data_IF_161643427248
#
_entry.id   IF_161643427248
#
_cell.length_a   1.000
_cell.length_b   1.000
_cell.length_c   1.000
_cell.angle_alpha   90.00
_cell.angle_beta   90.00
_cell.angle_gamma   90.00
#
_symmetry.space_group_name_H-M   'P 1'
#
loop_
_entity.id
_entity.type
_entity.pdbx_description
1 polymer ?
#
# COMPACT_ATOMS: atom_id res chain seq x y z
N UNK A 1 -12.21 63.23 16.28
CA UNK A 1 -11.62 62.27 15.15
C UNK A 1 -13.01 61.96 14.46
N UNK A 2 -12.49 62.22 12.72
CA UNK A 2 -13.64 62.55 11.92
C UNK A 2 -14.44 60.62 11.68
N UNK A 3 -15.70 61.00 11.67
CA UNK A 3 -16.10 59.49 11.69
C UNK A 3 -15.95 58.93 10.50
N UNK A 4 -15.88 59.88 9.23
CA UNK A 4 -15.26 58.80 7.59
C UNK A 4 -14.37 58.27 8.07
N UNK A 5 -13.10 58.48 8.96
CA UNK A 5 -11.60 57.63 8.74
C UNK A 5 -11.71 56.90 9.41
N UNK A 6 -12.61 56.77 10.56
CA UNK A 6 -13.02 55.58 11.56
C UNK A 6 -13.63 54.71 10.80
N UNK A 7 -14.74 54.60 10.00
CA UNK A 7 -15.69 53.56 9.05
C UNK A 7 -14.10 53.15 8.00
N UNK A 8 -13.29 54.06 7.69
CA UNK A 8 -12.42 53.35 6.20
C UNK A 8 -11.45 52.85 7.33
N UNK A 9 -11.24 52.78 8.56
CA UNK A 9 -9.85 52.05 8.94
C UNK A 9 -11.06 50.57 9.52
N UNK A 10 -11.92 50.84 10.10
CA UNK A 10 -12.90 49.37 10.56
C UNK A 10 -13.34 48.48 9.10
N UNK A 11 -13.66 49.24 7.69
CA UNK A 11 -13.23 48.66 7.08
C UNK A 11 -12.31 47.61 6.44
N UNK A 12 -11.33 48.68 6.42
CA UNK A 12 -10.03 47.85 6.53
C UNK A 12 -9.25 46.47 7.28
N UNK A 13 -9.82 46.90 8.77
CA UNK A 13 -9.65 45.61 9.41
C UNK A 13 -10.02 44.88 9.19
N UNK A 14 -11.92 44.54 8.52
CA UNK A 14 -12.61 43.70 8.52
C UNK A 14 -11.95 42.42 7.20
N UNK A 15 -11.50 43.60 6.20
CA UNK A 15 -10.82 42.93 5.03
C UNK A 15 -10.02 42.31 5.64
N UNK A 16 -8.57 43.19 6.38
CA UNK A 16 -7.29 42.33 6.84
C UNK A 16 -7.76 41.05 7.04
N UNK A 17 -8.92 40.63 8.12
CA UNK A 17 -8.91 39.36 8.55
C UNK A 17 -9.94 38.73 8.54
N UNK A 18 -10.93 38.86 6.82
CA UNK A 18 -10.95 38.25 6.02
C UNK A 18 -10.03 37.07 4.95
N UNK A 19 -9.25 38.40 4.87
CA UNK A 19 -7.89 38.17 4.10
C UNK A 19 -6.99 36.63 4.97
N UNK A 20 -6.76 36.65 5.99
CA UNK A 20 -6.13 35.71 6.95
C UNK A 20 -6.76 34.35 6.99
N UNK A 21 -8.06 34.08 6.23
CA UNK A 21 -8.59 32.46 6.56
C UNK A 21 -9.37 32.21 5.25
N UNK A 22 -8.13 32.49 4.10
CA UNK A 22 -8.49 31.96 3.08
C UNK A 22 -6.99 30.76 3.04
N UNK A 23 -8.27 29.64 3.56
CA UNK A 23 -7.85 28.19 4.14
C UNK A 23 -8.10 27.30 2.39
N UNK A 24 -6.58 27.45 1.75
CA UNK A 24 -6.85 26.64 0.41
C UNK A 24 -6.80 25.05 0.91
N UNK A 25 -8.25 25.03 0.64
CA UNK A 25 -8.43 23.57 0.26
C UNK A 25 -8.03 22.94 -0.73
N UNK A 26 -7.05 22.51 -0.40
CA UNK A 26 -6.45 21.75 -1.34
C UNK A 26 -7.09 19.68 -1.39
N UNK A 27 -8.03 19.62 -2.14
CA UNK A 27 -8.37 18.32 -2.20
C UNK A 27 -7.51 17.43 -2.76
N UNK A 28 -7.55 16.29 -2.01
CA UNK A 28 -6.49 15.24 -2.73
C UNK A 28 -7.58 14.33 -4.00
N UNK A 29 -6.53 14.55 -5.03
CA UNK A 29 -6.49 14.18 -6.18
C UNK A 29 -7.22 12.78 -6.37
N UNK A 30 -8.83 12.82 -6.86
CA UNK A 30 -9.14 11.76 -6.64
C UNK A 30 -9.31 10.76 -8.37
N UNK A 31 -8.99 9.92 -8.27
CA UNK A 31 -9.13 8.67 -9.50
C UNK A 31 -10.44 7.42 -9.35
N UNK A 32 -10.49 6.83 -10.30
CA UNK A 32 -11.07 5.53 -10.05
C UNK A 32 -10.31 4.73 -11.00
N UNK A 33 -10.17 3.42 -10.74
CA UNK A 33 -9.70 2.31 -11.18
C UNK A 33 -10.29 1.29 -11.24
N UNK A 34 -10.28 0.68 -12.80
CA UNK A 34 -11.08 -0.61 -13.40
C UNK A 34 -10.20 -1.37 -13.14
N UNK A 35 -10.79 -3.09 -12.74
CA UNK A 35 -10.18 -4.08 -13.17
C UNK A 35 -10.98 -4.92 -12.89
N UNK A 36 -9.92 -5.76 -14.10
CA UNK A 36 -11.04 -7.03 -14.83
C UNK A 36 -10.34 -8.14 -14.11
N UNK A 37 -11.46 -9.10 -13.36
CA UNK A 37 -10.52 -10.42 -13.21
C UNK A 37 -10.87 -11.45 -14.27
N UNK A 38 -10.09 -12.29 -15.07
CA UNK A 38 -10.56 -13.34 -15.68
C UNK A 38 -10.78 -14.35 -15.40
N UNK A 39 -11.75 -15.00 -16.36
CA UNK A 39 -12.22 -16.53 -16.41
C UNK A 39 -11.03 -17.57 -15.56
N UNK A 40 -11.34 -18.24 -14.25
CA UNK A 40 -10.33 -19.09 -14.59
C UNK A 40 -8.84 -18.96 -14.05
N UNK A 41 -8.52 -17.98 -13.61
CA UNK A 41 -7.31 -17.18 -13.99
C UNK A 41 -7.12 -16.12 -12.26
N UNK A 42 -5.44 -16.22 -11.77
CA UNK A 42 -5.36 -15.32 -10.95
C UNK A 42 -4.88 -13.93 -11.36
N UNK A 43 -5.53 -12.82 -10.76
CA UNK A 43 -5.29 -11.43 -10.68
C UNK A 43 -4.54 -10.95 -9.75
N UNK A 44 -3.63 -10.50 -10.21
CA UNK A 44 -2.87 -9.04 -9.13
C UNK A 44 -3.80 -8.28 -8.60
N UNK A 45 -4.24 -7.47 -7.31
CA UNK A 45 -4.65 -6.77 -7.00
C UNK A 45 -3.56 -5.74 -6.25
N UNK A 46 -3.29 -4.78 -6.33
CA UNK A 46 -3.00 -3.50 -5.74
C UNK A 46 -3.91 -2.34 -5.81
N UNK A 47 -3.96 -1.99 -4.50
CA UNK A 47 -5.05 -0.99 -3.82
C UNK A 47 -3.90 0.53 -4.79
N UNK A 48 -4.45 0.62 -5.45
CA UNK A 48 -3.81 1.85 -6.70
C UNK A 48 -4.39 3.38 -6.20
N UNK A 49 -5.37 3.58 -5.43
CA UNK A 49 -6.01 4.10 -4.75
C UNK A 49 -5.85 4.38 -2.82
N UNK A 50 -6.15 4.88 -2.57
CA UNK A 50 -5.55 5.71 -0.88
C UNK A 50 -7.78 5.56 -0.78
N UNK A 51 -7.46 5.34 0.86
CA UNK A 51 -9.25 6.21 1.13
C UNK A 51 -9.13 7.36 1.28
N UNK A 52 -10.13 8.59 1.26
CA UNK A 52 -9.54 9.76 1.99
C UNK A 52 -8.80 10.09 3.41
N UNK A 53 -8.36 11.27 3.54
CA UNK A 53 -7.64 11.57 4.19
C UNK A 53 -8.28 11.77 5.57
N UNK A 54 -8.12 11.71 6.71
CA UNK A 54 -8.83 11.76 7.98
C UNK A 54 -8.27 13.08 8.60
N UNK A 55 -7.03 12.63 8.75
CA UNK A 55 -6.32 13.71 9.83
C UNK A 55 -4.65 14.07 8.96
N UNK A 56 -4.62 15.35 8.69
CA UNK A 56 -3.08 15.54 8.21
C UNK A 56 -2.30 16.76 9.70
N UNK A 57 -1.57 16.74 10.42
CA UNK A 57 -0.89 17.18 11.37
C UNK A 57 0.78 16.80 11.14
N UNK A 58 1.49 18.02 12.01
CA UNK A 58 2.42 18.10 12.23
C UNK A 58 2.30 17.12 13.61
N UNK A 59 4.07 16.73 13.70
CA UNK A 59 4.33 15.95 14.83
C UNK A 59 5.18 16.89 15.83
N UNK A 60 5.05 17.05 16.92
CA UNK A 60 5.72 18.18 17.90
C UNK A 60 6.98 16.87 18.66
N UNK A 61 7.04 15.87 19.13
CA UNK A 61 7.50 15.32 19.77
C UNK A 61 6.90 13.34 19.68
N UNK A 62 8.11 12.64 19.10
CA UNK A 62 7.73 11.35 19.53
C UNK A 62 8.70 10.83 20.51
N UNK A 63 7.65 9.36 21.49
CA UNK A 63 8.41 8.83 22.38
C UNK A 63 7.83 7.37 21.72
N UNK A 64 8.63 6.26 22.21
CA UNK A 64 8.94 5.13 21.85
C UNK A 64 8.87 4.32 23.09
N UNK A 65 8.01 3.35 23.13
CA UNK A 65 7.38 2.27 24.13
C UNK A 65 7.08 1.31 23.40
N UNK A 66 7.66 0.19 24.28
CA UNK A 66 7.44 -1.48 23.74
C UNK A 66 6.93 -2.09 22.58
N UNK A 67 8.10 -1.50 21.29
CA UNK A 67 7.79 -1.52 19.92
C UNK A 67 6.74 -0.63 19.37
N UNK A 68 6.07 0.24 20.17
CA UNK A 68 5.08 1.26 19.58
C UNK A 68 6.13 2.30 19.48
N UNK A 69 5.09 3.57 18.72
CA UNK A 69 5.03 4.50 19.35
C UNK A 69 4.30 6.02 19.21
N UNK A 70 4.15 6.79 20.18
CA UNK A 70 3.38 7.88 20.65
C UNK A 70 4.04 8.98 19.94
N UNK A 71 2.80 9.67 18.97
CA UNK A 71 3.37 10.60 17.72
C UNK A 71 2.36 11.58 18.62
N UNK A 72 2.93 12.60 19.09
CA UNK A 72 2.24 14.17 19.67
C UNK A 72 1.72 15.00 18.67
N UNK A 73 0.59 15.01 18.40
CA UNK A 73 -0.04 15.94 16.73
C UNK A 73 -0.70 17.28 17.80
N UNK A 74 -0.38 18.58 17.91
CA UNK A 74 -0.94 19.31 18.68
C UNK A 74 -2.35 20.12 18.20
N UNK A 75 -2.26 19.71 16.74
CA UNK A 75 -3.90 19.92 15.92
C UNK A 75 -4.88 18.64 16.03
N UNK A 76 -4.45 17.73 16.26
CA UNK A 76 -5.35 16.81 16.81
C UNK A 76 -6.28 16.98 18.05
N UNK A 77 -7.75 16.85 17.70
CA UNK A 77 -9.29 17.04 18.70
C UNK A 77 -10.08 15.86 18.76
N UNK A 78 -9.72 14.91 18.50
CA UNK A 78 -10.05 13.85 18.32
C UNK A 78 -10.58 12.98 19.44
N UNK A 79 -11.52 12.55 19.73
CA UNK A 79 -12.17 11.59 20.80
C UNK A 79 -11.14 10.12 21.18
N UNK A 80 -10.69 9.92 22.19
CA UNK A 80 -9.50 8.67 22.67
C UNK A 80 -10.23 8.10 21.47
N UNK A 81 -9.08 6.80 21.34
CA UNK A 81 -9.87 5.17 20.73
C UNK A 81 -10.73 5.49 19.65
N UNK A 82 -10.99 6.98 19.00
CA UNK A 82 -11.68 6.95 17.68
C UNK A 82 -11.22 6.58 16.36
N UNK A 83 -9.89 6.22 16.24
CA UNK A 83 -9.15 6.03 15.56
C UNK A 83 -8.46 4.04 15.87
N UNK A 84 -8.97 3.36 16.66
CA UNK A 84 -8.88 2.58 17.27
C UNK A 84 -9.34 0.93 16.44
N UNK A 85 -8.76 0.73 15.85
CA UNK A 85 -10.10 -0.85 15.34
C UNK A 85 -10.45 -1.50 16.32
N UNK A 86 -11.93 -1.59 16.60
CA UNK A 86 -12.89 -2.04 17.28
C UNK A 86 -14.29 -2.88 16.53
N UNK A 87 -13.72 -4.44 16.38
CA UNK A 87 -14.72 -5.46 15.65
C UNK A 87 -16.18 -4.68 15.66
N UNK A 88 -17.03 -4.60 14.73
CA UNK A 88 -18.73 -4.67 15.09
C UNK A 88 -18.99 -2.40 15.16
N UNK A 89 -18.43 -1.70 15.99
CA UNK A 89 -18.02 -0.74 16.23
C UNK A 89 -17.25 0.18 15.89
N UNK A 90 -16.01 0.33 15.38
CA UNK A 90 -15.26 0.94 14.93
C UNK A 90 -14.26 -0.25 14.19
N UNK A 91 -14.95 -0.99 12.84
CA UNK A 91 -14.14 -1.63 12.12
C UNK A 91 -13.41 -0.62 11.43
N UNK A 92 -12.56 0.09 11.30
CA UNK A 92 -12.01 0.60 9.97
C UNK A 92 -10.51 0.57 11.00
N UNK A 93 -9.42 -0.09 10.54
CA UNK A 93 -8.28 -0.02 10.87
C UNK A 93 -7.69 1.36 9.85
N UNK A 94 -6.89 2.05 10.57
CA UNK A 94 -6.00 3.22 10.22
C UNK A 94 -4.39 3.00 10.13
N UNK A 95 -4.29 3.89 9.19
CA UNK A 95 -2.41 4.04 8.43
C UNK A 95 -2.35 5.28 8.98
N UNK A 96 -1.27 5.43 9.37
CA UNK A 96 -0.29 6.83 9.45
C UNK A 96 1.03 6.49 8.43
N UNK A 97 0.93 7.38 7.61
CA UNK A 97 2.12 7.48 6.61
C UNK A 97 2.89 9.24 7.24
N UNK A 98 4.22 8.66 7.23
CA UNK A 98 4.63 9.78 7.43
C UNK A 98 5.50 10.64 5.85
N UNK A 99 4.58 12.31 6.35
CA UNK A 99 5.09 13.30 5.05
C UNK A 99 5.89 13.81 5.20
N UNK A 100 6.63 14.48 6.24
CA UNK A 100 8.54 14.76 6.76
C UNK A 100 8.83 14.32 7.75
N UNK A 101 10.32 14.34 7.63
CA UNK A 101 11.22 13.93 8.27
C UNK A 101 11.90 12.57 8.04
N UNK A 102 13.21 12.14 8.57
CA UNK A 102 14.04 11.09 7.70
C UNK A 102 12.97 9.75 7.56
N UNK A 103 12.30 9.46 8.31
CA UNK A 103 11.15 8.33 7.77
C UNK A 103 9.93 8.49 6.59
N UNK A 104 10.03 9.64 6.38
CA UNK A 104 9.25 10.05 5.13
C UNK A 104 8.37 9.21 4.11
N UNK A 105 7.51 8.79 3.45
CA UNK A 105 6.92 7.84 3.08
C UNK A 105 6.72 6.39 4.07
N UNK A 106 7.39 6.20 4.93
CA UNK A 106 6.97 5.08 5.97
C UNK A 106 5.63 5.08 6.42
N UNK A 107 4.81 4.31 6.32
CA UNK A 107 4.02 4.31 7.22
C UNK A 107 3.62 3.47 8.25
N UNK A 108 2.77 3.16 8.87
CA UNK A 108 2.76 2.69 10.84
C UNK A 108 1.02 2.28 10.36
N UNK A 109 0.68 1.18 11.28
CA UNK A 109 -0.83 0.86 11.41
C UNK A 109 -1.00 1.55 12.89
N UNK A 110 -2.33 2.15 12.95
CA UNK A 110 -2.58 3.12 14.03
C UNK A 110 -3.57 2.30 15.26
N UNK A 111 -2.47 2.15 16.21
CA UNK A 111 -3.22 0.73 17.22
C UNK A 111 -4.22 1.69 18.14
N UNK A 112 -4.09 3.04 18.61
CA UNK A 112 -5.32 3.90 19.06
C UNK A 112 -4.50 5.34 19.15
N UNK A 113 -5.68 5.77 19.51
CA UNK A 113 -5.48 7.46 19.86
C UNK A 113 -5.62 8.47 21.44
N UNK A 114 -5.14 9.39 21.54
CA UNK A 114 -5.62 9.87 22.17
C UNK A 114 -6.26 11.11 22.14
N UNK A 115 -6.25 12.66 23.04
CA UNK A 115 -6.63 13.74 22.29
C UNK A 115 -6.09 14.53 20.99
N UNK A 116 -4.86 14.24 21.73
CA UNK A 116 -3.79 15.10 21.06
C UNK A 116 -2.62 14.69 20.33
N UNK A 117 -2.77 12.39 20.06
CA UNK A 117 -1.72 12.06 19.68
C UNK A 117 -2.44 10.45 19.65
N UNK A 118 -0.94 9.73 18.38
CA UNK A 118 -1.53 8.77 17.81
C UNK A 118 -0.52 7.58 18.14
N UNK A 119 -1.17 6.53 18.73
CA UNK A 119 0.35 5.60 19.09
C UNK A 119 0.29 4.39 17.71
N UNK A 120 1.18 4.63 17.37
CA UNK A 120 1.50 3.34 15.41
C UNK A 120 2.46 2.42 16.52
N UNK A 121 1.82 0.86 15.66
CA UNK A 121 2.84 -0.04 15.55
C UNK A 121 4.44 0.13 15.07
N UNK A 122 5.53 -0.08 15.20
CA UNK A 122 6.80 0.54 14.57
C UNK A 122 7.41 -0.54 14.03
N UNK A 123 7.00 -1.96 13.97
CA UNK A 123 7.28 -3.28 13.57
C UNK A 123 8.56 -3.45 13.65
N UNK A 124 9.15 -3.33 14.55
CA UNK A 124 10.82 -3.40 14.80
C UNK A 124 11.55 -2.40 14.35
N UNK A 125 10.91 -1.08 13.86
CA UNK A 125 11.83 -0.08 13.51
C UNK A 125 11.80 0.72 14.56
N UNK A 126 12.92 1.81 14.77
CA UNK A 126 13.26 3.01 15.67
C UNK A 126 13.21 4.40 15.27
N UNK A 127 11.61 5.20 15.91
CA UNK A 127 11.75 6.39 15.21
C UNK A 127 12.23 7.30 16.54
N UNK A 128 12.64 8.98 15.90
CA UNK A 128 12.90 9.69 16.86
C UNK A 128 12.21 11.26 16.35
N UNK A 129 11.93 11.92 17.20
CA UNK A 129 11.24 13.42 16.83
C UNK A 129 11.95 13.88 15.11
N UNK A 130 13.32 13.25 15.01
CA UNK A 130 13.51 13.79 14.02
C UNK A 130 12.97 13.21 12.68
N UNK A 131 12.68 11.89 13.25
CA UNK A 131 12.53 11.02 11.73
C UNK A 131 10.96 11.09 11.19
N UNK A 132 9.96 11.52 12.46
CA UNK A 132 8.76 11.51 11.93
C UNK A 132 8.78 13.27 12.37
N UNK A 133 8.43 13.95 11.39
CA UNK A 133 7.82 15.27 11.74
C UNK A 133 6.54 15.87 11.26
N UNK A 134 5.82 15.13 10.79
CA UNK A 134 4.29 15.24 9.93
C UNK A 134 3.78 14.14 9.60
N UNK A 135 2.17 14.05 9.66
CA UNK A 135 1.52 12.84 9.54
C UNK A 135 0.84 13.33 8.96
N UNK A 136 -0.05 12.11 7.44
CA UNK A 136 -1.48 12.29 7.46
C UNK A 136 -2.28 10.76 8.28
N UNK A 137 -3.34 10.61 8.13
CA UNK A 137 -4.03 9.12 8.95
C UNK A 137 -4.97 9.15 7.78
N UNK A 138 -5.38 7.69 7.55
CA UNK A 138 -6.61 7.62 6.50
C UNK A 138 -6.67 5.91 6.98
N UNK A 139 -8.33 5.73 6.57
CA UNK A 139 -8.65 4.44 6.47
C UNK A 139 -7.86 3.50 5.88
N UNK A 140 -7.83 2.16 6.49
CA UNK A 140 -7.23 1.26 5.24
C UNK A 140 -8.49 0.91 4.31
N UNK A 141 -7.65 0.09 2.80
CA UNK A 141 -8.69 -0.75 2.34
C UNK A 141 -8.66 -2.08 3.33
N UNK A 142 -9.61 -2.88 2.77
CA UNK A 142 -10.63 -4.19 3.58
C UNK A 142 -11.08 -5.22 2.37
N UNK A 143 -10.99 -5.79 2.91
CA UNK A 143 -11.38 -7.35 2.05
C UNK A 143 -13.26 -6.86 1.91
N UNK A 144 -13.90 -6.47 2.95
CA UNK A 144 -15.34 -5.60 2.54
C UNK A 144 -15.40 -4.79 1.48
N UNK A 145 -14.42 -3.40 1.68
CA UNK A 145 -14.52 -2.71 0.96
C UNK A 145 -13.87 -2.13 -0.19
N UNK A 146 -12.87 -3.38 -0.65
CA UNK A 146 -12.46 -3.61 -2.31
C UNK A 146 -13.68 -4.60 -2.96
N UNK A 147 -13.92 -5.24 -1.89
CA UNK A 147 -14.69 -6.35 -2.96
C UNK A 147 -16.27 -6.17 -1.90
N UNK A 148 -16.75 -5.62 -2.13
CA UNK A 148 -18.36 -5.45 -1.62
C UNK A 148 -19.28 -6.40 -1.72
N UNK A 149 -20.00 -7.03 -0.98
CA UNK A 149 -21.44 -8.05 -1.47
C UNK A 149 -22.16 -7.67 -2.09
N UNK A 150 -22.07 -5.70 -1.67
CA UNK A 150 -23.65 -5.24 -1.92
C UNK A 150 -23.50 -4.09 -3.10
N UNK A 151 -22.54 -4.55 -4.27
CA UNK A 151 -22.08 -3.24 -5.36
C UNK A 151 -23.06 -3.99 -6.32
N UNK A 152 -23.26 -2.80 -7.05
CA UNK A 152 -23.92 -3.74 -8.59
C UNK A 152 -22.59 -3.89 -9.84
N UNK A 153 -21.69 -3.66 -9.35
CA UNK A 153 -20.87 -4.63 -9.78
C UNK A 153 -20.41 -5.60 -9.07
N UNK A 154 -20.17 -6.85 -9.68
CA UNK A 154 -20.20 -8.24 -9.29
C UNK A 154 -18.14 -8.38 -9.33
N UNK A 155 -17.93 -8.19 -8.02
CA UNK A 155 -16.37 -8.38 -8.19
C UNK A 155 -15.92 -9.80 -7.78
N UNK A 156 -16.85 -10.57 -7.28
CA UNK A 156 -16.51 -11.99 -7.09
C UNK A 156 -17.77 -12.54 -7.06
N UNK A 157 -17.34 -14.05 -7.39
CA UNK A 157 -18.28 -15.14 -6.96
C UNK A 157 -18.82 -15.86 -5.50
N UNK A 158 -19.64 -15.79 -4.87
CA UNK A 158 -19.93 -16.30 -3.78
C UNK A 158 -19.70 -17.49 -4.04
N UNK A 159 -18.83 -18.44 -2.73
CA UNK A 159 -18.90 -19.75 -2.58
C UNK A 159 -20.61 -20.18 -1.98
N UNK A 160 -20.58 -21.90 -2.32
CA UNK A 160 -21.69 -22.48 -2.16
C UNK A 160 -21.19 -23.50 -1.02
N UNK A 161 -20.31 -23.09 -0.18
CA UNK A 161 -19.71 -24.14 0.73
C UNK A 161 -18.27 -23.59 1.12
N UNK A 162 -18.28 -24.35 2.50
CA UNK A 162 -16.84 -23.81 3.56
C UNK A 162 -15.78 -25.13 2.33
N UNK A 163 -15.84 -26.18 1.88
CA UNK A 163 -15.07 -27.23 1.59
C UNK A 163 -14.58 -26.37 0.34
N UNK A 164 -13.32 -27.06 0.10
CA UNK A 164 -12.54 -26.24 -0.96
C UNK A 164 -13.27 -26.12 -2.76
N UNK A 165 -14.37 -27.57 -2.30
CA UNK A 165 -14.81 -27.59 -4.13
C UNK A 165 -16.27 -26.87 -3.80
N UNK A 166 -16.79 -26.46 -3.11
CA UNK A 166 -17.70 -25.29 -2.93
C UNK A 166 -17.09 -23.70 -2.85
N UNK A 167 -15.54 -23.47 -2.65
CA UNK A 167 -14.97 -22.26 -3.02
C UNK A 167 -15.33 -21.59 -4.10
N UNK A 168 -15.67 -20.70 -4.33
CA UNK A 168 -15.55 -19.82 -5.93
C UNK A 168 -14.52 -19.02 -6.15
N UNK A 169 -14.77 -17.39 -6.01
CA UNK A 169 -13.47 -16.87 -5.90
C UNK A 169 -12.95 -16.74 -4.18
N UNK A 170 -11.17 -16.99 -4.36
CA UNK A 170 -10.71 -16.81 -3.18
C UNK A 170 -9.97 -15.39 -3.44
N UNK A 171 -9.25 -15.23 -2.63
CA UNK A 171 -8.20 -13.97 -2.12
C UNK A 171 -6.98 -14.04 -1.35
N UNK A 172 -6.03 -14.56 -1.76
CA UNK A 172 -5.08 -14.88 -1.55
C UNK A 172 -4.39 -13.64 -1.39
N UNK A 173 -3.76 -13.99 -0.10
CA UNK A 173 -2.67 -12.61 0.56
C UNK A 173 -1.46 -13.43 0.93
N UNK A 174 -0.57 -12.57 0.03
CA UNK A 174 0.83 -13.46 -0.25
C UNK A 174 1.41 -12.88 1.34
N UNK A 175 2.33 -13.61 1.60
CA UNK A 175 3.56 -13.61 3.19
C UNK A 175 3.81 -12.34 3.13
N UNK A 176 3.55 -11.57 3.51
CA UNK A 176 4.95 -10.08 3.22
C UNK A 176 5.71 -10.01 4.68
N UNK A 177 5.75 -11.31 5.81
CA UNK A 177 6.46 -10.90 7.08
C UNK A 177 7.37 -11.97 6.96
N UNK A 178 6.72 -13.07 5.73
CA UNK A 178 8.02 -14.83 6.03
C UNK A 178 9.34 -14.12 5.56
N UNK A 179 10.76 -14.86 5.79
CA UNK A 179 11.59 -14.94 5.25
C UNK A 179 11.91 -16.31 4.38
N UNK A 180 12.96 -15.80 3.29
CA UNK A 180 13.45 -17.02 2.52
C UNK A 180 12.68 -16.14 0.81
N UNK A 181 12.83 -17.18 -0.46
CA UNK A 181 12.07 -17.31 -1.85
C UNK A 181 10.88 -17.96 -1.68
N UNK A 182 10.15 -17.70 -2.46
CA UNK A 182 9.14 -18.15 -2.93
C UNK A 182 7.73 -18.48 -2.22
N UNK A 183 7.74 -18.06 -1.36
CA UNK A 183 6.59 -18.38 -0.28
C UNK A 183 5.33 -18.53 -0.71
N UNK A 184 4.92 -19.39 0.07
CA UNK A 184 3.14 -19.70 -0.16
C UNK A 184 2.44 -18.33 0.72
N UNK A 185 1.35 -18.61 0.46
CA UNK A 185 0.33 -17.24 0.88
C UNK A 185 0.03 -17.12 2.33
N UNK A 186 0.13 -16.36 2.81
CA UNK A 186 -0.15 -16.31 4.45
C UNK A 186 -1.32 -16.80 4.95
N UNK A 187 -2.88 -16.48 4.03
CA UNK A 187 -4.04 -16.80 3.97
C UNK A 187 -4.48 -16.63 2.82
N UNK A 188 -5.49 -17.33 2.60
CA UNK A 188 -6.69 -17.30 1.81
C UNK A 188 -8.16 -17.42 2.44
N UNK A 189 -8.69 -16.79 1.72
CA UNK A 189 -10.01 -15.66 1.97
C UNK A 189 -11.17 -16.40 0.98
N UNK A 190 -12.52 -16.58 1.20
CA UNK A 190 -13.58 -16.48 0.47
C UNK A 190 -14.63 -16.07 0.94
N UNK A 191 -15.54 -15.90 0.11
CA UNK A 191 -16.71 -15.45 0.87
C UNK A 191 -18.06 -16.34 1.14
N UNK A 192 -17.89 -16.48 2.29
CA UNK A 192 -19.12 -17.06 2.98
C UNK A 192 -20.37 -16.54 3.13
N UNK A 193 -21.33 -17.03 2.05
CA UNK A 193 -22.97 -16.45 2.27
C UNK A 193 -23.52 -16.80 3.37
N UNK A 194 -22.95 -17.70 4.08
CA UNK A 194 -23.73 -17.87 5.61
C UNK A 194 -23.65 -16.75 6.59
N UNK A 195 -21.95 -16.27 6.44
CA UNK A 195 -21.78 -14.92 7.14
C UNK A 195 -22.41 -13.53 6.53
N UNK A 196 -22.59 -13.80 5.54
CA UNK A 196 -22.38 -12.87 4.12
C UNK A 196 -21.34 -12.05 4.42
N UNK A 197 -19.84 -12.55 4.49
CA UNK A 197 -18.73 -11.92 4.96
C UNK A 197 -17.38 -12.96 4.17
N UNK A 198 -16.62 -12.53 4.11
CA UNK A 198 -15.27 -13.24 3.89
C UNK A 198 -14.51 -13.92 5.47
N UNK A 199 -14.18 -15.22 5.12
CA UNK A 199 -13.92 -15.72 5.96
C UNK A 199 -12.33 -16.24 5.43
N UNK A 200 -11.33 -16.55 6.30
CA UNK A 200 -10.22 -17.80 6.10
C UNK A 200 -10.72 -18.91 5.85
N UNK A 201 -10.01 -19.93 4.94
CA UNK A 201 -9.46 -20.70 4.80
C UNK A 201 -9.59 -22.20 5.85
N UNK A 202 -8.88 -21.54 7.08
CA UNK A 202 -8.52 -21.98 8.76
C UNK A 202 -9.38 -21.67 9.31
N UNK A 203 -10.27 -20.68 9.40
CA UNK A 203 -11.60 -20.35 10.08
C UNK A 203 -12.95 -19.72 9.75
N UNK A 204 -13.07 -20.96 9.13
CA UNK A 204 -14.53 -20.81 8.32
C UNK A 204 -15.45 -20.13 9.00
N UNK A 205 -15.95 -19.96 10.17
CA UNK A 205 -16.58 -19.69 10.85
C UNK A 205 -16.02 -18.35 11.84
N UNK A 206 -15.61 -17.62 11.14
CA UNK A 206 -15.30 -16.34 11.64
C UNK A 206 -14.66 -15.44 10.35
N UNK A 207 -15.54 -13.82 10.61
CA UNK A 207 -15.94 -12.98 9.73
C UNK A 207 -14.17 -12.49 9.60
N UNK A 208 -13.63 -12.13 8.65
CA UNK A 208 -12.77 -11.51 8.07
C UNK A 208 -12.48 -10.63 7.16
N UNK A 209 -13.73 -10.02 6.72
CA UNK A 209 -13.47 -8.79 5.67
C UNK A 209 -12.94 -7.47 6.62
N UNK A 210 -13.02 -7.16 7.21
CA UNK A 210 -11.74 -5.78 7.79
C UNK A 210 -11.12 -6.35 8.02
N UNK A 211 -10.03 -7.60 7.29
CA UNK A 211 -8.69 -7.75 7.50
C UNK A 211 -8.24 -6.50 6.41
N UNK A 212 -7.04 -5.75 6.87
CA UNK A 212 -6.82 -4.44 6.11
C UNK A 212 -5.69 -5.23 5.13
N UNK A 213 -5.54 -3.95 4.06
CA UNK A 213 -4.63 -3.73 2.73
C UNK A 213 -3.45 -2.26 3.39
N UNK A 214 -2.81 -2.83 3.80
CA UNK A 214 -1.49 -1.70 4.02
C UNK A 214 -0.99 -1.22 2.30
N UNK A 215 -0.89 -0.17 2.00
CA UNK A 215 -0.26 0.08 1.09
C UNK A 215 1.35 -0.11 0.63
N UNK A 216 1.50 -0.70 -0.23
CA UNK A 216 2.32 -1.78 -0.86
C UNK A 216 2.27 -2.99 -0.75
N UNK A 217 1.19 -3.39 -0.26
CA UNK A 217 1.11 -4.66 -0.15
C UNK A 217 0.21 -4.99 -1.39
N UNK A 218 -0.37 -6.04 -2.29
CA UNK A 218 -1.57 -6.69 -2.55
C UNK A 218 -1.72 -7.76 -2.40
N UNK A 219 -3.07 -8.32 -3.24
CA UNK A 219 -3.88 -9.43 -3.04
C UNK A 219 -4.08 -10.09 -4.68
N UNK A 220 -4.08 -11.30 -4.58
CA UNK A 220 -3.80 -12.27 -5.70
C UNK A 220 -5.39 -12.51 -5.75
N UNK A 221 -6.18 -12.29 -6.76
CA UNK A 221 -7.76 -12.32 -7.09
C UNK A 221 -7.71 -13.54 -7.63
N UNK A 222 -8.23 -15.19 -7.31
CA UNK A 222 -8.27 -16.38 -7.66
C UNK A 222 -9.73 -16.27 -8.32
N UNK A 223 -10.17 -16.48 -9.71
CA UNK A 223 -11.44 -16.45 -10.15
C UNK A 223 -11.53 -17.85 -10.30
N UNK A 224 -12.06 -19.06 -9.57
CA UNK A 224 -12.13 -20.16 -9.78
C UNK A 224 -13.16 -21.03 -9.38
N UNK A 225 -13.30 -22.29 -9.87
CA UNK A 225 -14.76 -22.89 -9.19
C UNK A 225 -16.32 -22.89 -10.35
N UNK A 226 -16.59 -24.01 -9.92
CA UNK A 226 -18.28 -23.84 -10.75
C UNK A 226 -17.77 -23.59 -12.36
N UNK A 227 -18.65 -22.67 -12.58
CA UNK A 227 -18.12 -21.97 -14.10
C UNK A 227 -18.08 -21.01 -13.89
N UNK A 228 -16.63 -20.05 -13.92
CA UNK A 228 -16.06 -18.92 -14.04
C UNK A 228 -16.55 -18.19 -14.82
N UNK A 229 -16.64 -16.63 -14.30
CA UNK A 229 -17.38 -15.86 -15.31
C UNK A 229 -16.45 -14.95 -15.31
N UNK A 230 -15.78 -13.74 -16.30
CA UNK A 230 -15.24 -12.40 -15.95
C UNK A 230 -16.36 -11.70 -15.24
N UNK A 231 -15.27 -10.68 -14.00
CA UNK A 231 -15.36 -10.37 -12.84
C UNK A 231 -15.06 -8.72 -13.58
N UNK A 232 -15.31 -7.73 -12.82
CA UNK A 232 -15.49 -6.39 -12.56
C UNK A 232 -15.11 -5.86 -11.56
N UNK A 233 -14.44 -5.02 -11.02
CA UNK A 233 -14.35 -3.62 -9.90
C UNK A 233 -13.46 -2.67 -10.47
N UNK A 234 -14.54 -1.49 -9.81
CA UNK A 234 -14.22 -0.51 -9.67
C UNK A 234 -13.88 0.12 -8.59
N UNK A 235 -12.94 0.61 -8.43
CA UNK A 235 -12.24 1.69 -7.25
C UNK A 235 -12.50 2.73 -7.57
N UNK A 236 -12.48 3.91 -6.38
CA UNK A 236 -12.68 5.74 -6.60
C UNK A 236 -11.86 5.71 -5.06
N UNK A 237 -10.88 6.59 -5.07
CA UNK A 237 -10.10 7.03 -4.71
C UNK A 237 -9.08 7.78 -4.22
N UNK A 238 -8.27 8.68 -3.30
CA UNK A 238 -7.27 9.62 -3.49
C UNK A 238 -6.69 8.92 -4.51
N UNK A 239 -5.80 9.37 -4.99
CA UNK A 239 -3.79 8.94 -6.02
C UNK A 239 -3.24 9.30 -5.17
N UNK A 240 -2.41 8.69 -4.59
CA UNK A 240 -0.99 8.09 -3.84
C UNK A 240 -0.18 8.97 -4.68
N UNK A 241 0.47 10.22 -4.55
CA UNK A 241 0.89 11.48 -4.97
C UNK A 241 2.66 11.59 -4.30
N UNK A 242 2.14 11.26 -2.99
CA UNK A 242 3.74 11.10 -2.08
C UNK A 242 4.65 9.87 -2.29
N UNK A 243 5.81 10.01 -2.05
CA UNK A 243 6.66 8.82 -1.77
C UNK A 243 6.42 8.02 -0.77
N UNK A 244 6.16 6.47 -1.73
CA UNK A 244 6.04 5.47 -0.28
C UNK A 244 7.81 5.06 0.20
N UNK A 245 7.94 4.22 0.99
CA UNK A 245 8.76 3.67 1.47
C UNK A 245 8.63 2.28 2.00
N UNK A 246 9.82 1.62 1.47
CA UNK A 246 9.16 -0.31 1.70
C UNK A 246 10.61 -0.75 1.88
N UNK A 247 10.41 -1.56 3.47
CA UNK A 247 11.97 -2.30 3.75
C UNK A 247 11.81 -3.47 2.79
N UNK A 248 13.37 -3.35 2.58
CA UNK A 248 13.45 -5.17 1.97
C UNK A 248 14.02 -5.56 2.73
N UNK A 249 13.31 -6.86 3.22
CA UNK A 249 13.72 -8.05 3.91
C UNK A 249 15.07 -8.66 3.34
N UNK A 250 16.30 -8.61 3.91
CA UNK A 250 17.52 -9.23 3.88
C UNK A 250 17.37 -10.05 4.67
N UNK A 251 18.56 -11.47 4.19
CA UNK A 251 19.43 -12.52 5.25
C UNK A 251 21.19 -12.47 4.55
N UNK A 252 21.42 -12.64 6.43
CA UNK A 252 22.86 -12.53 6.14
C UNK A 252 23.09 -14.01 5.06
N UNK A 253 22.49 -14.81 4.96
CA UNK A 253 22.83 -15.84 3.80
C UNK A 253 21.85 -16.29 3.36
N UNK A 254 22.02 -16.30 2.19
CA UNK A 254 21.04 -16.92 1.00
C UNK A 254 19.78 -15.66 0.11
N UNK A 255 19.46 -16.16 -0.45
CA UNK A 255 18.21 -14.96 -1.11
C UNK A 255 16.82 -15.00 -0.29
N UNK A 256 16.27 -13.60 0.00
CA UNK A 256 14.92 -13.07 0.51
C UNK A 256 13.82 -12.67 -0.51
N UNK A 257 12.83 -13.20 -0.86
CA UNK A 257 11.77 -12.15 -1.40
C UNK A 257 11.29 -10.75 -0.57
N UNK A 258 11.50 -10.15 -0.88
CA UNK A 258 10.33 -8.85 -0.42
C UNK A 258 9.19 -8.55 -1.60
N UNK A 259 7.99 -8.86 -0.94
CA UNK A 259 6.42 -8.35 -2.49
C UNK A 259 6.30 -6.73 -1.98
N UNK A 260 5.82 -6.58 -2.88
CA UNK A 260 5.76 -4.65 -2.96
C UNK A 260 4.40 -4.59 -4.25
N UNK A 261 3.35 -4.29 -4.04
CA UNK A 261 2.54 -3.76 -4.78
C UNK A 261 2.96 -2.15 -4.91
N UNK A 262 2.64 -1.92 -6.02
CA UNK A 262 3.03 -0.75 -6.85
C UNK A 262 1.93 0.38 -7.38
N UNK A 263 1.34 1.00 -6.06
CA UNK A 263 0.48 1.83 -5.89
C UNK A 263 -0.04 2.94 -6.60
N UNK A 264 0.51 3.52 -7.28
CA UNK A 264 0.47 4.55 -8.55
C UNK A 264 -0.61 3.77 -9.37
N UNK A 265 -1.79 4.40 -9.93
CA UNK A 265 -2.68 4.50 -10.69
C UNK A 265 -1.64 4.48 -12.25
N UNK A 266 -0.61 4.75 -12.75
CA UNK A 266 -0.30 5.25 -13.64
C UNK A 266 1.02 3.94 -13.98
N UNK A 267 1.50 4.29 -15.41
CA UNK A 267 2.84 2.93 -15.45
C UNK A 267 4.54 3.68 -14.71
N UNK A 268 5.07 2.80 -14.44
CA UNK A 268 6.10 2.94 -14.20
C UNK A 268 7.47 2.83 -15.34
N UNK A 269 8.16 3.98 -15.50
CA UNK A 269 9.28 2.77 -15.80
C UNK A 269 10.41 2.24 -14.45
N UNK A 270 11.18 1.13 -14.66
CA UNK A 270 11.81 0.43 -13.82
C UNK A 270 12.73 1.49 -13.08
N UNK A 271 13.76 2.64 -13.80
CA UNK A 271 14.49 3.65 -13.25
C UNK A 271 13.92 4.10 -12.25
N UNK A 272 12.33 4.30 -12.22
CA UNK A 272 11.54 5.39 -11.86
C UNK A 272 11.68 5.00 -10.18
N UNK A 273 11.53 3.61 -10.00
CA UNK A 273 10.83 2.78 -9.06
C UNK A 273 11.70 3.53 -7.71
N UNK A 274 13.55 3.89 -7.68
CA UNK A 274 14.04 4.35 -6.93
C UNK A 274 14.71 3.24 -6.39
N UNK A 275 15.13 2.28 -7.27
CA UNK A 275 16.64 1.31 -6.83
C UNK A 275 18.03 2.02 -6.75
N UNK A 276 18.76 2.35 -6.37
CA UNK A 276 19.82 2.82 -6.20
C UNK A 276 20.80 1.25 -5.96
N UNK A 277 22.25 2.00 -6.67
CA UNK A 277 23.41 1.21 -5.63
C UNK A 277 23.39 0.60 -4.46
N UNK A 278 22.99 1.47 -3.51
CA UNK A 278 22.93 0.74 -2.27
C UNK A 278 21.84 0.69 -1.81
N UNK A 279 20.67 0.37 -2.47
CA UNK A 279 19.88 -0.54 -2.12
C UNK A 279 19.41 -1.70 -2.42
N UNK A 280 19.87 -1.99 -4.15
CA UNK A 280 20.17 -2.96 -4.91
C UNK A 280 21.53 -3.88 -5.46
N UNK A 281 21.83 -4.43 -5.27
CA UNK A 281 23.10 -4.95 -5.61
C UNK A 281 23.35 -5.54 -7.18
N UNK A 282 23.96 -5.36 -7.55
CA UNK A 282 24.49 -5.12 -9.03
C UNK A 282 25.35 -6.70 -8.70
N UNK A 283 24.83 -7.26 -10.31
CA UNK A 283 24.95 -8.64 -10.53
C UNK A 283 26.74 -8.53 -11.19
N UNK A 284 27.54 -9.29 -11.05
CA UNK A 284 28.83 -9.06 -11.80
C UNK A 284 28.98 -9.88 -12.80
N UNK A 285 28.00 -10.28 -13.67
CA UNK A 285 28.27 -10.43 -14.86
C UNK A 285 26.25 -10.76 -15.30
N UNK A 286 26.15 -11.54 -16.53
CA UNK A 286 24.80 -11.63 -17.20
C UNK A 286 24.35 -13.01 -16.35
N UNK A 287 24.96 -14.02 -16.56
CA UNK A 287 24.86 -15.57 -16.63
C UNK A 287 24.06 -15.33 -15.05
N UNK A 288 22.96 -16.95 -15.40
CA UNK A 288 22.84 -16.86 -13.50
C UNK A 288 23.11 -17.29 -12.59
N UNK A 289 24.60 -17.53 -12.53
CA UNK A 289 25.25 -18.01 -11.40
C UNK A 289 26.08 -16.90 -11.21
N UNK A 290 26.08 -15.67 -11.83
CA UNK A 290 27.01 -13.54 -11.63
C UNK A 290 25.49 -12.83 -11.25
N UNK A 291 23.87 -13.41 -10.98
CA UNK A 291 23.11 -12.56 -11.10
C UNK A 291 23.06 -12.39 -9.54
N UNK A 292 22.94 -11.29 -8.97
CA UNK A 292 22.73 -10.65 -7.52
C UNK A 292 21.53 -10.52 -7.29
N UNK A 293 20.63 -9.54 -6.66
CA UNK A 293 19.42 -8.78 -6.44
C UNK A 293 18.44 -8.92 -7.80
N UNK A 294 17.46 -9.28 -7.73
CA UNK A 294 16.58 -9.47 -8.81
C UNK A 294 15.20 -8.67 -8.73
N UNK A 295 14.72 -8.34 -9.91
CA UNK A 295 13.08 -7.90 -9.66
C UNK A 295 12.34 -8.83 -10.64
N UNK A 296 11.11 -9.51 -9.96
CA UNK A 296 10.40 -10.13 -10.61
C UNK A 296 9.15 -9.57 -10.91
N UNK A 297 8.59 -9.22 -11.97
CA UNK A 297 7.34 -8.58 -12.14
C UNK A 297 6.45 -9.43 -12.19
N UNK A 298 5.25 -8.87 -11.42
CA UNK A 298 3.91 -9.86 -12.23
C UNK A 298 2.77 -8.89 -12.06
N UNK A 299 2.60 -8.46 -13.62
CA UNK A 299 0.84 -7.09 -14.01
C UNK A 299 0.06 -8.19 -14.13
N UNK A 300 -1.24 -7.10 -14.07
CA UNK A 300 -2.79 -7.42 -13.89
C UNK A 300 -3.08 -8.75 -15.23
N UNK A 301 -2.04 -8.54 -16.52
CA UNK A 301 -2.21 -8.93 -17.45
C UNK A 301 -2.53 -10.71 -17.45
N UNK A 302 -3.01 -10.99 -18.26
CA UNK A 302 -2.40 -12.83 -18.61
C UNK A 302 -3.40 -13.52 -18.18
N UNK A 303 -3.24 -15.00 -17.95
CA UNK A 303 -4.14 -15.76 -17.49
C UNK A 303 -3.76 -17.35 -17.14
N UNK A 304 -5.04 -18.10 -16.77
CA UNK A 304 -4.06 -18.88 -15.50
C UNK A 304 -3.82 -18.91 -14.26
N UNK A 305 -4.04 -19.44 -13.37
CA UNK A 305 -3.39 -20.14 -12.10
C UNK A 305 -2.00 -19.79 -11.45
N UNK A 306 -1.79 -19.90 -10.81
CA UNK A 306 0.03 -19.74 -9.83
C UNK A 306 0.91 -19.65 -11.19
N UNK A 307 0.92 -18.10 -11.59
CA UNK A 307 1.48 -17.91 -12.99
C UNK A 307 2.95 -17.65 -12.68
N UNK A 308 3.58 -17.46 -13.20
CA UNK A 308 5.06 -17.56 -13.19
C UNK A 308 5.04 -15.81 -13.10
N UNK A 309 6.28 -14.80 -13.14
CA UNK A 309 6.57 -13.68 -13.55
C UNK A 309 6.55 -13.34 -14.90
N UNK A 310 5.69 -12.30 -15.11
CA UNK A 310 5.97 -11.56 -16.48
C UNK A 310 7.09 -11.41 -17.06
N UNK A 311 7.67 -11.07 -16.55
CA UNK A 311 9.48 -10.69 -16.82
C UNK A 311 10.70 -10.48 -15.37
N UNK A 312 11.67 -10.86 -15.31
CA UNK A 312 12.93 -10.40 -14.42
C UNK A 312 13.92 -10.02 -14.58
N UNK A 313 14.55 -8.53 -13.68
CA UNK A 313 15.00 -8.13 -13.93
C UNK A 313 16.20 -8.04 -13.33
N UNK A 314 17.45 -7.43 -13.23
CA UNK A 314 18.62 -7.34 -12.94
C UNK A 314 19.48 -6.70 -12.94
N UNK A 315 20.46 -5.74 -12.31
CA UNK A 315 20.89 -4.67 -12.88
C UNK A 315 22.65 -5.25 -12.72
N UNK A 316 23.50 -4.75 -14.07
CA UNK A 316 24.84 -4.75 -13.80
C UNK A 316 25.51 -3.93 -14.58
N UNK A 317 26.68 -3.48 -14.26
CA UNK A 317 27.72 -2.56 -14.89
C UNK A 317 26.57 -0.91 -14.84
N UNK A 318 25.90 -0.97 -13.71
CA UNK A 318 25.06 0.42 -13.96
C UNK A 318 23.37 0.84 -15.01
N UNK A 319 23.74 -0.47 -15.71
CA UNK A 319 22.15 -1.14 -16.30
C UNK A 319 21.45 -2.04 -15.69
N UNK A 320 20.43 -1.81 -16.35
CA UNK A 320 19.25 -3.09 -16.26
C UNK A 320 18.75 -3.75 -17.21
N UNK A 321 18.62 -5.24 -17.41
CA UNK A 321 18.77 -6.38 -18.27
C UNK A 321 17.60 -7.24 -17.32
N UNK A 322 17.15 -7.63 -18.89
CA UNK A 322 15.96 -8.64 -19.10
C UNK A 322 16.66 -10.23 -18.72
N UNK A 323 16.19 -11.21 -17.94
CA UNK A 323 16.97 -12.52 -17.85
C UNK A 323 16.68 -13.11 -19.38
N UNK A 324 15.77 -12.89 -20.18
CA UNK A 324 15.37 -13.20 -21.64
C UNK A 324 16.35 -12.76 -22.65
N UNK A 325 16.90 -11.17 -21.64
CA UNK A 325 17.64 -10.86 -23.23
C UNK A 325 18.79 -9.96 -22.13
N UNK A 326 19.55 -10.95 -21.58
CA UNK A 326 20.32 -10.36 -20.75
C UNK A 326 21.79 -9.65 -21.60
N UNK A 327 22.01 -9.78 -22.52
CA UNK A 327 23.24 -8.67 -23.06
C UNK A 327 22.63 -7.12 -23.66
N UNK A 328 21.68 -7.12 -23.74
CA UNK A 328 20.99 -5.62 -23.90
C UNK A 328 20.62 -4.95 -22.50
N UNK A 329 20.78 -3.86 -22.83
CA UNK A 329 19.99 -2.50 -21.84
C UNK A 329 18.74 -2.40 -21.83
N UNK A 330 17.91 -2.92 -20.98
CA UNK A 330 16.64 -2.29 -20.79
C UNK A 330 15.95 -1.20 -19.52
N UNK A 331 15.15 -0.47 -20.28
CA UNK A 331 14.61 0.10 -18.72
C UNK A 331 12.75 0.24 -19.38
N UNK A 332 12.45 -0.77 -19.02
CA UNK A 332 10.95 -1.16 -19.37
C UNK A 332 9.92 -0.60 -18.47
N UNK A 333 9.08 -0.56 -19.09
CA UNK A 333 7.80 -0.45 -18.36
C UNK A 333 7.22 -1.43 -17.78
N UNK A 334 6.87 -0.70 -16.70
CA UNK A 334 5.85 -1.51 -15.42
C UNK A 334 4.93 -1.26 -15.37
N UNK A 335 3.60 -1.93 -15.79
CA UNK A 335 1.97 -1.52 -15.77
C UNK A 335 1.39 -1.28 -14.45
N UNK A 336 0.73 -0.12 -14.43
CA UNK A 336 -0.25 0.48 -13.28
C UNK A 336 -0.54 -0.73 -12.67
N UNK A 337 -0.96 -1.27 -11.08
CA UNK A 337 -1.53 -2.17 -10.54
C UNK A 337 -0.51 -3.28 -10.96
N UNK A 338 1.01 -3.13 -11.29
CA UNK A 338 2.02 -4.52 -11.17
C UNK A 338 1.90 -4.75 -9.89
N UNK A 339 2.55 -5.99 -9.17
CA UNK A 339 3.22 -6.08 -7.91
C UNK A 339 4.58 -6.57 -8.68
N UNK A 340 5.89 -6.38 -7.60
CA UNK A 340 7.15 -6.92 -7.90
C UNK A 340 7.16 -7.48 -6.80
N UNK A 341 8.54 -8.28 -7.01
CA UNK A 341 8.97 -9.13 -6.14
C UNK A 341 10.35 -8.94 -6.22
N UNK A 342 11.20 -7.71 -4.89
CA UNK A 342 12.40 -7.49 -5.08
C UNK A 342 13.25 -8.70 -4.09
N UNK A 343 13.93 -9.60 -5.11
CA UNK A 343 14.50 -10.46 -4.76
C UNK A 343 15.94 -9.97 -4.11
N UNK A 344 16.14 -10.34 -3.31
CA UNK A 344 17.64 -9.21 -2.25
C UNK A 344 18.25 -11.13 -2.29
N UNK A 345 20.05 -10.97 -2.93
CA UNK A 345 20.99 -12.34 -2.76
C UNK A 345 21.58 -12.27 -1.63
N UNK A 346 21.40 -11.32 -0.54
CA UNK A 346 22.15 -11.03 0.44
C UNK A 346 22.29 -9.94 1.10
N UNK A 347 22.20 -9.83 2.48
CA UNK A 347 22.24 -8.35 2.98
C UNK A 347 23.42 -7.73 2.46
N UNK A 348 23.21 -6.17 2.12
CA UNK A 348 23.68 -5.12 1.94
C UNK A 348 24.04 -3.77 2.86
N UNK A 349 23.29 -3.73 3.99
CA UNK A 349 23.23 -3.20 5.02
C UNK A 349 22.44 -1.95 4.41
N UNK A 350 21.57 -1.88 3.53
CA UNK A 350 20.55 -1.22 2.96
C UNK A 350 19.24 -1.26 2.38
N UNK A 351 18.47 -1.23 3.53
CA UNK A 351 17.36 -2.01 3.07
C UNK A 351 15.76 -1.16 2.73
N UNK A 352 16.07 0.08 2.65
CA UNK A 352 14.89 1.27 2.63
C UNK A 352 15.00 1.29 0.65
N UNK A 353 13.66 0.87 0.55
CA UNK A 353 13.41 1.77 -0.51
C UNK A 353 12.11 2.66 -0.98
N UNK A 354 12.93 3.91 -1.39
CA UNK A 354 12.00 4.85 -1.45
C UNK A 354 11.51 4.83 -3.04
N UNK A 355 10.17 3.89 -2.95
CA UNK A 355 9.13 4.40 -4.13
C UNK A 355 8.63 5.52 -4.55
N UNK A 356 9.06 6.30 -5.36
CA UNK A 356 8.63 7.84 -6.02
C UNK A 356 7.44 7.48 -6.75
N UNK A 357 6.18 7.24 -6.01
CA UNK A 357 5.00 7.68 -6.54
C UNK A 357 4.84 8.92 -7.49
N UNK A 358 5.82 9.96 -7.24
CA UNK A 358 5.33 11.68 -8.11
C UNK A 358 6.56 11.48 -9.19
N UNK A 359 5.30 11.33 -10.37
CA UNK A 359 5.67 11.91 -11.49
C UNK A 359 4.71 12.06 -12.64
N UNK A 360 3.45 12.66 -11.71
CA UNK A 360 2.12 12.87 -12.15
C UNK A 360 2.10 14.03 -12.46
N UNK A 361 3.12 14.96 -13.17
CA UNK A 361 2.78 16.31 -13.42
C UNK A 361 1.23 16.62 -14.12
N UNK A 362 0.76 17.09 -12.73
CA UNK A 362 -0.46 17.82 -13.04
C UNK A 362 -0.80 19.00 -13.81
#
# INVERSE_FOLDING_TARGET
MNMKKLNVALAILAAAVMAGNAQTATSDVVGYVNQTFAAGSDTIVVPQLLRPVEFVGAVSSVSVSGGNATLVCPSATFSPNSFQYVAVTQPKTYFAMVTSGNLTGTGFLVVSNGTGNFTVALDGLTATSADITGIEVRPLWTLNTLFPSSSANVTFTPSTGTTAAGRRTQLLMPNFTGSGINRAASAIYFYNPTLSDWVATTATGVKAGDTPLVPSQYLIHRNIGGTPVTLNASVVGSVFSKPGAVYLGTLLTGANDTLVGLARPTDYKLSEIGFTDTNFLQSTGTTAATRRDQILVYTTAGSGINRAPTAIYFKTAGTWRATTSSTTAVDPVIPAGSAIIVRKYQSDGNDRLVVNNLNVSL
#
